data_IF_989080386541
#
_entry.id   IF_989080386541
#
_cell.length_a   1.000
_cell.length_b   1.000
_cell.length_c   1.000
_cell.angle_alpha   90.00
_cell.angle_beta   90.00
_cell.angle_gamma   90.00
#
_symmetry.space_group_name_H-M   'P 1'
#
loop_
_entity.id
_entity.type
_entity.pdbx_description
1 polymer ?
#
# COMPACT_ATOMS: atom_id res chain seq x y z
N UNK A 1 -0.40 -22.87 -9.68
CA UNK A 1 0.32 -22.02 -9.03
C UNK A 1 0.65 -20.99 -10.60
N UNK A 2 0.67 -19.64 -10.85
CA UNK A 2 0.90 -19.25 -11.49
C UNK A 2 2.66 -18.80 -11.83
N UNK A 3 3.11 -18.89 -12.52
CA UNK A 3 5.02 -19.15 -12.89
C UNK A 3 5.25 -17.33 -12.32
N UNK A 4 4.16 -16.21 -12.85
CA UNK A 4 4.63 -14.99 -12.50
C UNK A 4 4.12 -14.70 -10.69
N UNK A 5 3.33 -15.59 -10.01
CA UNK A 5 2.83 -15.33 -9.07
C UNK A 5 4.39 -16.17 -7.82
N UNK A 6 4.41 -17.11 -8.24
CA UNK A 6 6.18 -17.67 -7.68
C UNK A 6 7.08 -16.69 -7.65
N UNK A 7 7.52 -16.02 -8.49
CA UNK A 7 8.55 -15.16 -8.96
C UNK A 7 8.17 -13.65 -8.14
N UNK A 8 7.05 -13.49 -7.98
CA UNK A 8 6.66 -12.21 -6.67
C UNK A 8 6.90 -12.48 -5.84
N UNK A 9 6.42 -13.47 -5.28
CA UNK A 9 6.98 -14.24 -3.47
C UNK A 9 7.83 -14.33 -3.59
N UNK A 10 8.97 -14.97 -4.44
CA UNK A 10 10.56 -15.15 -4.03
C UNK A 10 11.29 -13.85 -4.13
N UNK A 11 10.47 -12.98 -4.70
CA UNK A 11 11.18 -11.30 -4.84
C UNK A 11 10.87 -10.74 -3.40
N UNK A 12 9.84 -11.02 -2.81
CA UNK A 12 9.08 -10.63 -1.65
C UNK A 12 9.62 -10.89 -0.54
N UNK A 13 10.09 -12.44 -0.35
CA UNK A 13 11.09 -13.34 0.96
C UNK A 13 12.00 -12.98 0.89
N UNK A 14 13.01 -12.69 -0.31
CA UNK A 14 14.13 -11.72 -0.85
C UNK A 14 14.47 -10.48 -0.52
N UNK A 15 12.98 -9.52 -0.19
CA UNK A 15 12.88 -8.21 0.22
C UNK A 15 13.49 -7.47 -0.56
N UNK A 16 13.71 -8.01 -1.98
CA UNK A 16 13.52 -6.84 -3.60
C UNK A 16 12.72 -6.30 -3.73
N UNK A 17 11.11 -6.85 -3.23
CA UNK A 17 10.11 -6.27 -3.35
C UNK A 17 9.22 -5.96 -1.69
N UNK A 18 8.81 -4.47 -1.89
CA UNK A 18 8.17 -4.42 -0.50
C UNK A 18 6.87 -3.95 -1.08
N UNK A 19 5.45 -4.70 0.15
CA UNK A 19 4.53 -4.37 -0.30
C UNK A 19 4.06 -2.81 -0.25
N UNK A 20 3.28 -2.14 -0.87
CA UNK A 20 2.56 -0.95 -0.75
C UNK A 20 1.15 -0.99 -0.83
N UNK A 21 0.39 -0.01 -0.30
CA UNK A 21 -1.28 -0.05 0.34
C UNK A 21 -1.50 1.22 -0.22
N UNK A 22 -2.03 1.36 -1.26
CA UNK A 22 -2.73 2.97 -1.51
C UNK A 22 -4.23 3.11 -1.39
N UNK A 23 -4.52 4.13 -0.67
CA UNK A 23 -5.54 3.98 -0.68
C UNK A 23 -6.41 5.80 -1.04
N UNK A 24 -7.21 5.74 -1.62
CA UNK A 24 -7.43 7.55 -2.40
C UNK A 24 -8.89 8.17 -1.14
N UNK A 25 -8.99 9.42 -0.83
CA UNK A 25 -9.47 9.96 -0.20
C UNK A 25 -10.79 10.90 -1.59
N UNK A 26 -11.89 10.70 -0.36
CA UNK A 26 -13.13 11.34 -2.01
C UNK A 26 -13.05 12.79 -2.42
N UNK A 27 -11.72 13.15 -2.19
CA UNK A 27 -11.68 14.70 -2.55
C UNK A 27 -11.65 14.89 -4.01
N UNK A 28 -12.95 15.87 -4.45
CA UNK A 28 -13.08 16.24 -5.78
C UNK A 28 -12.44 16.85 -7.03
N UNK A 29 -11.11 17.02 -6.46
CA UNK A 29 -10.34 17.85 -7.45
C UNK A 29 -9.08 17.58 -8.39
N UNK A 30 -8.16 16.68 -6.87
CA UNK A 30 -7.28 15.70 -6.80
C UNK A 30 -7.23 14.73 -5.79
N UNK A 31 -7.20 13.61 -6.57
CA UNK A 31 -6.91 11.81 -5.74
C UNK A 31 -5.77 12.46 -4.79
N UNK A 32 -6.10 12.59 -3.10
CA UNK A 32 -4.75 11.86 -2.56
C UNK A 32 -4.86 10.77 -2.11
N UNK A 33 -3.71 9.99 -2.36
CA UNK A 33 -3.10 8.70 -1.62
C UNK A 33 -2.76 8.67 0.08
N UNK A 34 -3.24 8.43 0.83
CA UNK A 34 -2.93 7.53 2.17
C UNK A 34 -1.56 6.29 1.61
N UNK A 35 -0.33 6.47 1.91
CA UNK A 35 0.60 4.89 1.68
C UNK A 35 0.86 4.25 3.28
N UNK A 36 0.30 3.15 2.74
CA UNK A 36 1.01 1.65 3.83
C UNK A 36 1.84 1.18 3.29
N UNK A 37 2.95 0.82 3.98
CA UNK A 37 3.56 -0.38 3.63
C UNK A 37 3.82 -1.91 4.02
N UNK A 38 2.64 -1.99 4.65
CA UNK A 38 2.62 -2.97 5.37
C UNK A 38 0.91 -3.40 5.80
N UNK A 39 0.25 -4.43 5.99
CA UNK A 39 -1.16 -5.13 5.95
C UNK A 39 -1.49 -4.51 7.71
N UNK A 40 -0.29 -4.72 8.11
CA UNK A 40 -0.34 -3.92 9.82
C UNK A 40 -0.90 -2.43 10.18
N UNK A 41 -0.14 -1.88 9.58
CA UNK A 41 -0.28 -0.71 8.86
C UNK A 41 -1.84 -0.47 8.86
N UNK A 42 -1.86 -0.65 7.70
CA UNK A 42 -3.27 -0.23 6.71
C UNK A 42 -4.40 -0.88 7.67
N UNK A 43 -4.46 -2.10 8.76
CA UNK A 43 -5.92 -2.53 9.39
C UNK A 43 -5.80 -1.30 10.63
N UNK A 44 -4.34 -0.96 11.34
CA UNK A 44 -4.74 -0.57 11.97
C UNK A 44 -4.84 1.30 11.99
N UNK A 45 -4.81 1.99 10.37
CA UNK A 45 -5.07 2.95 10.34
C UNK A 45 -6.93 3.10 10.32
N UNK A 46 -7.40 1.48 9.41
CA UNK A 46 -8.83 2.03 9.10
C UNK A 46 -9.44 1.71 10.67
N UNK A 47 -9.31 1.02 11.27
CA UNK A 47 -10.07 0.93 12.49
C UNK A 47 -9.85 2.40 13.67
N UNK A 48 -9.15 3.30 12.79
CA UNK A 48 -9.25 4.77 13.64
C UNK A 48 -9.71 5.91 12.70
N UNK A 49 -10.91 5.75 11.79
CA UNK A 49 -11.77 6.14 11.12
C UNK A 49 -10.78 7.63 10.82
N UNK A 50 -9.34 7.39 10.30
CA UNK A 50 -8.49 8.30 9.69
C UNK A 50 -8.97 9.26 8.84
N UNK A 51 -8.78 10.45 9.14
CA UNK A 51 -9.11 11.29 7.77
C UNK A 51 -7.89 11.57 7.07
N UNK A 52 -7.59 12.08 5.29
CA UNK A 52 -6.55 12.52 5.16
C UNK A 52 -6.06 13.54 5.35
N UNK A 53 -4.77 13.10 5.27
CA UNK A 53 -3.79 14.30 5.97
C UNK A 53 -3.43 15.53 5.09
N UNK A 54 -3.85 16.00 3.99
CA UNK A 54 -3.51 16.71 3.12
C UNK A 54 -4.82 17.90 3.33
N UNK A 55 -6.30 16.98 2.80
CA UNK A 55 -7.62 17.58 2.61
C UNK A 55 -8.83 17.67 3.59
N UNK A 56 -8.30 16.90 4.82
CA UNK A 56 -9.24 16.27 5.89
C UNK A 56 -10.40 15.30 5.69
N UNK A 57 -10.39 15.18 3.99
CA UNK A 57 -11.32 14.46 3.42
C UNK A 57 -11.63 12.62 3.82
N UNK A 58 -12.62 12.13 3.61
CA UNK A 58 -12.52 10.84 3.57
C UNK A 58 -11.94 9.94 3.21
N UNK A 59 -11.04 8.61 4.03
CA UNK A 59 -10.29 7.95 3.05
C UNK A 59 -11.67 6.78 2.59
N UNK A 60 -11.55 6.45 0.98
CA UNK A 60 -12.17 5.31 0.54
C UNK A 60 -11.30 4.07 0.73
N UNK A 61 -11.47 3.25 2.23
CA UNK A 61 -11.04 1.99 2.81
C UNK A 61 -11.29 1.11 1.61
N UNK A 62 -12.14 0.99 0.84
CA UNK A 62 -12.64 -0.04 -0.06
C UNK A 62 -12.15 0.10 -1.44
N UNK A 63 -11.50 1.54 -1.69
CA UNK A 63 -10.70 1.33 -2.97
C UNK A 63 -8.94 1.55 -2.78
N UNK A 64 -9.07 0.81 -1.29
CA UNK A 64 -7.30 0.10 -1.44
C UNK A 64 -6.68 -0.76 -2.55
N UNK A 65 -5.75 -0.20 -3.12
CA UNK A 65 -4.90 -0.76 -3.89
C UNK A 65 -3.76 -1.22 -3.55
N UNK A 66 -3.52 -2.66 -3.60
CA UNK A 66 -2.28 -3.20 -3.34
C UNK A 66 -1.39 -3.64 -4.52
N UNK A 67 -0.54 -3.35 -4.06
CA UNK A 67 1.07 -3.76 -5.04
C UNK A 67 2.47 -3.88 -4.34
N UNK A 68 3.61 -3.62 -5.37
CA UNK A 68 5.16 -4.03 -4.58
C UNK A 68 5.22 -2.66 -5.52
N UNK A 69 6.67 -2.31 -3.92
CA UNK A 69 7.87 -1.16 -4.48
C UNK A 69 8.86 -1.70 -4.44
N UNK A 70 9.89 -1.19 -4.92
CA UNK A 70 11.16 -1.67 -4.94
C UNK A 70 11.93 -1.44 -3.56
N UNK A 71 12.68 -2.95 -3.09
CA UNK A 71 13.05 -3.04 -1.62
C UNK A 71 14.54 -2.59 -1.76
N UNK A 72 15.14 -3.17 -0.78
CA UNK A 72 16.51 -3.31 -0.68
C UNK A 72 17.42 -4.18 -1.24
N UNK A 73 17.97 -3.43 -2.60
CA UNK A 73 19.56 -3.97 -2.95
C UNK A 73 20.19 -4.47 -1.93
N UNK A 74 20.44 -5.53 -1.24
CA UNK A 74 22.05 -6.08 -1.06
C UNK A 74 22.65 -6.65 -1.80
N UNK A 75 23.61 -5.37 -2.32
CA UNK A 75 24.97 -5.94 -3.38
C UNK A 75 25.90 -6.95 -2.12
N UNK A 76 25.87 -8.45 -2.22
CA UNK A 76 26.96 -9.13 -1.38
C UNK A 76 27.73 -9.26 -2.59
#
# INVERSE_FOLDING_TARGET
MDFAEEILIELFKEKKLKIIIRVPCIGEQYRHFITFNSLKEYYKANSQNTLCDQCDSIIEWDKAVVGFKRGIYSNV
#
